data_IF_713540547369
#
_entry.id   IF_713540547369
#
_cell.length_a   1.000
_cell.length_b   1.000
_cell.length_c   1.000
_cell.angle_alpha   90.00
_cell.angle_beta   90.00
_cell.angle_gamma   90.00
#
_symmetry.space_group_name_H-M   'P 1'
#
loop_
_entity.id
_entity.type
_entity.pdbx_description
1 polymer ?
#
# COMPACT_ATOMS: atom_id res chain seq x y z
N UNK A 1 -8.15 -9.10 -5.82
CA UNK A 1 -8.76 -7.69 -5.11
C UNK A 1 -8.06 -6.62 -6.02
N UNK A 2 -9.01 -5.58 -5.48
CA UNK A 2 -8.39 -4.52 -6.20
C UNK A 2 -8.12 -3.16 -5.40
N UNK A 3 -6.89 -2.63 -5.09
CA UNK A 3 -6.76 -1.28 -4.79
C UNK A 3 -6.27 0.21 -5.15
N UNK A 4 -6.90 0.96 -4.29
CA UNK A 4 -7.25 2.43 -4.61
C UNK A 4 -6.18 3.21 -3.88
N UNK A 5 -5.49 4.30 -4.61
CA UNK A 5 -4.47 4.86 -3.57
C UNK A 5 -5.06 6.02 -3.76
N UNK A 6 -5.15 7.51 -3.06
CA UNK A 6 -5.37 8.72 -3.01
C UNK A 6 -4.65 9.39 -2.01
N UNK A 7 -4.67 10.65 -2.64
CA UNK A 7 -4.30 12.15 -1.79
C UNK A 7 -5.09 11.98 -0.33
N UNK A 8 -6.50 11.46 -0.03
CA UNK A 8 -7.15 11.89 1.43
C UNK A 8 -5.96 10.63 2.33
N UNK A 9 -5.31 10.33 2.04
CA UNK A 9 -4.19 9.62 2.80
C UNK A 9 -4.33 8.29 3.20
N UNK A 10 -5.19 7.46 2.17
CA UNK A 10 -5.47 6.32 2.50
C UNK A 10 -5.15 5.25 1.09
N UNK A 11 -4.68 4.14 1.41
CA UNK A 11 -4.87 3.18 0.47
C UNK A 11 -6.17 2.31 0.68
N UNK A 12 -7.14 1.92 -0.26
CA UNK A 12 -8.00 1.31 -0.31
C UNK A 12 -8.26 -0.53 -0.44
N UNK A 13 -8.52 -1.24 0.42
CA UNK A 13 -8.63 -2.42 -0.42
C UNK A 13 -9.87 -3.29 -0.65
N UNK A 14 -10.26 -3.69 -1.73
CA UNK A 14 -12.05 -4.05 -2.33
C UNK A 14 -11.51 -5.54 -2.78
N UNK A 15 -12.77 -6.01 -2.45
CA UNK A 15 -12.88 -7.40 -3.21
C UNK A 15 -13.58 -7.49 -3.86
N UNK A 16 -12.95 -8.14 -4.78
CA UNK A 16 -13.44 -7.82 -6.58
C UNK A 16 -14.81 -8.98 -6.69
N UNK A 17 -15.46 -9.67 -5.65
CA UNK A 17 -16.11 -10.81 -6.05
C UNK A 17 -17.85 -9.47 -5.56
N UNK A 18 -17.75 -8.68 -4.99
CA UNK A 18 -19.01 -8.36 -4.13
C UNK A 18 -18.94 -6.51 -4.22
N UNK A 19 -17.49 -6.23 -4.55
CA UNK A 19 -16.93 -4.94 -4.15
C UNK A 19 -17.11 -4.29 -3.30
N UNK A 20 -17.02 -4.79 -2.16
CA UNK A 20 -17.01 -4.36 -0.73
C UNK A 20 -15.80 -4.24 -0.08
N UNK A 21 -15.75 -2.80 0.55
CA UNK A 21 -14.28 -2.62 0.97
C UNK A 21 -13.76 -3.48 2.29
N UNK A 22 -12.56 -3.95 2.03
CA UNK A 22 -12.21 -4.95 2.75
C UNK A 22 -11.56 -4.42 4.22
N UNK A 23 -10.10 -3.25 3.55
CA UNK A 23 -9.72 -2.41 4.42
C UNK A 23 -9.41 -0.82 4.13
N UNK A 24 -9.13 -0.08 5.05
CA UNK A 24 -8.57 1.00 4.65
C UNK A 24 -7.09 1.14 5.23
N UNK A 25 -6.15 1.31 5.01
CA UNK A 25 -4.78 1.79 4.94
C UNK A 25 -4.36 2.92 5.13
N UNK A 26 -4.55 3.66 6.78
CA UNK A 26 -4.54 5.07 6.54
C UNK A 26 -2.83 5.33 6.81
N UNK A 27 -2.74 6.21 6.18
CA UNK A 27 -0.85 6.77 6.51
C UNK A 27 -1.67 8.13 7.32
N UNK A 28 -0.46 8.77 8.08
CA UNK A 28 -0.87 9.87 9.36
C UNK A 28 -0.38 10.69 8.47
N UNK A 29 -0.38 12.36 9.38
CA UNK A 29 -0.18 13.26 8.92
C UNK A 29 0.19 13.82 7.48
N UNK A 30 -1.21 13.21 6.72
CA UNK A 30 -1.27 13.90 5.63
C UNK A 30 -0.78 13.53 4.26
N UNK A 31 0.34 12.38 4.37
CA UNK A 31 0.85 11.77 3.67
C UNK A 31 -0.33 10.64 2.31
N UNK A 32 -0.27 11.86 1.45
CA UNK A 32 -0.81 11.42 0.37
C UNK A 32 -0.59 9.55 -0.15
N UNK A 33 -0.69 9.04 -0.59
CA UNK A 33 -0.54 7.54 -1.19
C UNK A 33 -0.72 7.76 -2.33
N UNK A 34 0.50 7.66 -3.50
CA UNK A 34 0.82 7.75 -4.80
C UNK A 34 0.34 6.75 -5.69
N UNK A 35 0.99 5.48 -4.96
CA UNK A 35 0.96 3.87 -5.72
C UNK A 35 0.68 2.99 -4.72
N UNK A 36 0.44 1.52 -5.24
CA UNK A 36 0.59 0.46 -4.15
C UNK A 36 0.75 -0.76 -5.63
N UNK A 37 1.70 -1.58 -4.65
CA UNK A 37 1.55 -3.20 -5.42
C UNK A 37 1.35 -4.43 -4.16
N UNK A 38 0.59 -4.82 -4.39
CA UNK A 38 0.71 -6.51 -4.22
C UNK A 38 1.61 -7.09 -4.48
N UNK A 39 1.72 -8.24 -3.04
CA UNK A 39 2.90 -9.53 -3.23
C UNK A 39 1.79 -10.66 -4.05
N UNK A 40 2.53 -11.76 -4.52
CA UNK A 40 1.70 -12.55 -4.72
C UNK A 40 0.58 -13.39 -4.27
N UNK A 41 1.17 -13.85 -3.13
CA UNK A 41 -0.25 -14.38 -2.42
C UNK A 41 -1.14 -13.21 -1.67
N UNK A 42 -0.89 -12.05 -2.47
CA UNK A 42 -1.89 -11.34 -2.04
C UNK A 42 -2.08 -10.95 0.06
N UNK A 43 -1.01 -11.21 0.69
CA UNK A 43 -1.04 -11.27 1.99
C UNK A 43 -0.43 -9.89 2.33
N UNK A 44 0.27 -9.34 1.56
CA UNK A 44 0.51 -8.01 1.85
C UNK A 44 0.66 -7.08 0.55
N UNK A 45 0.73 -6.08 1.54
CA UNK A 45 0.25 -4.47 0.06
C UNK A 45 1.31 -3.72 0.81
N UNK A 46 1.82 -3.13 -0.90
CA UNK A 46 2.95 -2.26 -0.81
C UNK A 46 2.75 -0.53 -1.16
N UNK A 47 2.96 0.13 -0.34
CA UNK A 47 2.13 1.46 -0.36
C UNK A 47 3.27 2.83 -0.46
N UNK A 48 3.77 3.37 -1.92
CA UNK A 48 4.35 4.64 -1.83
C UNK A 48 3.63 5.89 -1.15
N UNK A 49 4.28 7.19 -0.76
CA UNK A 49 3.81 8.15 -0.18
C UNK A 49 4.79 9.43 -0.57
N UNK A 50 3.89 10.31 -0.19
CA UNK A 50 4.82 11.45 -0.47
C UNK A 50 5.44 11.76 0.92
N UNK A 51 5.72 11.37 1.93
CA UNK A 51 6.66 11.36 2.73
C UNK A 51 7.89 10.46 2.88
N UNK A 52 8.40 10.46 1.71
CA UNK A 52 9.44 9.57 1.32
C UNK A 52 9.62 8.20 1.70
N UNK A 53 8.72 7.78 2.63
CA UNK A 53 8.44 6.05 2.78
C UNK A 53 7.35 5.47 2.21
N UNK A 54 8.25 4.30 1.92
CA UNK A 54 7.47 3.22 1.75
C UNK A 54 7.26 2.38 2.45
N UNK A 55 5.66 1.54 2.54
CA UNK A 55 5.25 0.88 3.63
C UNK A 55 4.75 -0.46 3.21
N UNK A 56 4.98 -1.57 3.94
CA UNK A 56 4.31 -2.84 3.65
C UNK A 56 3.01 -3.45 4.86
N UNK A 57 2.21 -3.24 4.86
CA UNK A 57 0.86 -3.97 5.07
C UNK A 57 0.29 -5.06 5.26
N UNK A 58 0.27 -5.67 6.51
CA UNK A 58 -0.33 -7.00 6.11
C UNK A 58 -1.73 -7.10 6.07
N UNK A 59 -2.68 -7.63 5.32
CA UNK A 59 -3.74 -7.03 4.62
C UNK A 59 -4.83 -8.45 6.13
N UNK A 60 -4.17 -9.25 6.55
CA UNK A 60 -5.19 -10.24 7.35
C UNK A 60 -4.93 -9.62 8.66
N UNK A 61 -3.86 -8.89 8.94
CA UNK A 61 -3.67 -8.31 10.37
C UNK A 61 -4.67 -6.83 10.03
N UNK A 62 -4.18 -6.23 9.47
CA UNK A 62 -4.81 -5.02 8.98
C UNK A 62 -3.52 -3.65 9.25
N UNK A 63 -2.36 -4.63 9.71
CA UNK A 63 -1.05 -3.46 10.82
C UNK A 63 -0.48 -2.90 9.46
N UNK A 64 0.42 -1.88 9.86
CA UNK A 64 1.75 -1.93 9.39
C UNK A 64 2.91 -2.62 9.46
N UNK A 65 3.80 -3.60 9.21
CA UNK A 65 4.41 -4.47 9.30
C UNK A 65 6.16 -3.45 9.13
N UNK A 66 6.44 -2.82 8.23
CA UNK A 66 7.36 -2.42 7.64
C UNK A 66 7.16 -1.01 6.84
N UNK A 67 8.22 -0.06 7.42
CA UNK A 67 8.61 1.04 6.93
C UNK A 67 10.25 0.93 5.99
N UNK A 68 10.23 1.41 4.74
CA UNK A 68 11.79 1.78 3.98
C UNK A 68 11.61 2.97 3.69
N UNK A 69 13.27 3.35 4.37
CA UNK A 69 13.48 4.86 4.25
C UNK A 69 14.73 5.00 3.28
N UNK A 70 15.22 6.04 2.81
CA UNK A 70 16.08 6.46 1.86
C UNK A 70 16.32 7.48 1.23
N UNK A 71 14.80 7.49 0.44
CA UNK A 71 14.17 8.49 -0.15
C UNK A 71 14.21 9.98 0.22
N UNK A 72 14.16 11.13 -0.29
CA UNK A 72 14.56 12.22 0.36
C UNK A 72 12.94 13.10 -0.31
N UNK A 73 12.48 12.05 -1.31
CA UNK A 73 11.41 12.96 -2.39
C UNK A 73 10.07 11.93 -2.28
N UNK A 74 9.28 12.38 -2.69
CA UNK A 74 7.70 11.12 -2.54
C UNK A 74 8.15 10.06 -3.39
N UNK A 75 7.78 9.17 -3.08
CA UNK A 75 7.74 7.53 -3.88
C UNK A 75 6.78 8.10 -4.92
N UNK A 76 7.04 8.44 -6.07
CA UNK A 76 5.72 8.31 -7.05
C UNK A 76 5.42 6.70 -7.58
N UNK A 77 6.26 5.87 -7.77
CA UNK A 77 6.24 4.29 -8.45
C UNK A 77 6.89 4.14 -7.60
N UNK A 78 5.86 2.32 -7.50
CA UNK A 78 6.12 1.23 -7.15
C UNK A 78 6.35 0.08 -8.06
N UNK A 79 7.17 -0.49 -8.19
CA UNK A 79 7.54 -2.27 -8.78
C UNK A 79 7.85 -3.41 -7.81
N UNK A 80 7.30 -4.63 -7.92
CA UNK A 80 7.44 -5.33 -7.18
C UNK A 80 7.67 -6.21 -8.00
N UNK A 81 8.33 -7.22 -7.91
CA UNK A 81 8.92 -8.70 -8.57
C UNK A 81 8.77 -9.50 -7.27
N UNK A 82 7.98 -10.81 -7.23
CA UNK A 82 8.03 -11.94 -6.55
C UNK A 82 9.24 -12.77 -7.41
N UNK A 83 10.18 -13.39 -6.31
CA UNK A 83 11.39 -14.21 -6.92
C UNK A 83 10.51 -15.96 -7.06
N UNK A 84 9.17 -16.11 -7.89
CA UNK A 84 9.04 -17.51 -8.23
C UNK A 84 10.26 -18.46 -8.23
N UNK A 85 10.62 -19.16 -7.69
CA UNK A 85 11.62 -19.92 -7.65
C UNK A 85 10.92 -21.46 -8.25
#
# INVERSE_FOLDING_TARGET
>A
MLVTTSGDCSARVWRTSDWTLMRELRHENQRWVWDAAFTLDSRYLFTGSSDSYARLWDLEKGTLERQYCGHQKPITALAFRDQAA
#
